data_IF_163688507500
#
_entry.id   IF_163688507500
#
_cell.length_a   1.000
_cell.length_b   1.000
_cell.length_c   1.000
_cell.angle_alpha   90.00
_cell.angle_beta   90.00
_cell.angle_gamma   90.00
#
_symmetry.space_group_name_H-M   'P 1'
#
loop_
_entity.id
_entity.type
_entity.pdbx_description
1 polymer ?
#
# COMPACT_ATOMS: atom_id res chain seq x y z
N UNK A 1 7.78 -18.11 1.51
CA UNK A 1 7.39 -17.05 2.53
C UNK A 1 7.52 -15.86 1.36
N UNK A 2 6.03 -14.80 1.06
CA UNK A 2 6.27 -13.57 1.01
C UNK A 2 5.66 -12.92 1.70
N UNK A 3 6.82 -11.92 1.87
CA UNK A 3 6.79 -10.67 2.76
C UNK A 3 6.52 -9.52 1.65
N UNK A 4 5.55 -8.77 2.54
CA UNK A 4 4.89 -7.49 2.26
C UNK A 4 5.01 -6.09 2.93
N UNK A 5 4.51 -4.87 2.52
CA UNK A 5 4.30 -4.03 3.30
C UNK A 5 3.34 -3.25 2.76
N UNK A 6 2.38 -2.35 4.16
CA UNK A 6 1.28 -1.17 3.83
C UNK A 6 0.17 -1.61 2.94
N UNK A 7 -0.24 -3.17 3.42
CA UNK A 7 -1.07 -3.64 2.40
C UNK A 7 -2.53 -3.29 2.66
N UNK A 8 -3.21 -3.23 2.24
CA UNK A 8 -4.44 -2.45 1.91
C UNK A 8 -5.27 -3.03 0.86
N UNK A 9 -6.67 -3.00 0.49
CA UNK A 9 -7.80 -3.54 -0.10
C UNK A 9 -9.22 -2.50 0.12
N UNK A 10 -10.27 -3.37 -0.63
CA UNK A 10 -11.48 -3.15 -0.10
C UNK A 10 -12.08 -2.88 1.13
N UNK A 11 -11.26 -4.49 1.38
CA UNK A 11 -12.10 -5.54 2.77
C UNK A 11 -11.19 -5.12 3.93
N UNK A 12 -12.14 -5.03 5.39
CA UNK A 12 -11.53 -5.20 6.25
C UNK A 12 -10.63 -3.61 6.50
N UNK A 13 -10.31 -3.40 7.56
CA UNK A 13 -9.79 -2.15 8.20
C UNK A 13 -8.39 -1.89 7.85
N UNK A 14 -8.14 -0.37 6.89
CA UNK A 14 -6.79 -0.51 6.53
C UNK A 14 -6.46 0.89 6.05
N UNK A 15 -5.32 1.62 5.78
CA UNK A 15 -4.74 2.87 5.91
C UNK A 15 -5.80 4.06 4.79
N UNK A 16 -6.32 2.83 3.63
CA UNK A 16 -6.70 3.78 2.42
C UNK A 16 -8.65 3.98 3.24
N UNK A 17 -9.40 3.34 3.65
CA UNK A 17 -10.20 3.29 4.04
C UNK A 17 -10.44 4.21 5.04
N UNK A 18 -9.72 4.37 6.01
CA UNK A 18 -8.87 5.46 7.44
C UNK A 18 -8.87 6.66 6.66
N UNK A 19 -8.20 6.99 5.51
CA UNK A 19 -7.87 8.71 5.16
C UNK A 19 -9.21 8.64 4.94
N UNK A 20 -9.81 7.69 4.01
CA UNK A 20 -11.02 8.36 3.22
C UNK A 20 -12.27 8.58 4.30
N UNK A 21 -12.78 7.68 5.42
CA UNK A 21 -13.45 8.72 5.80
C UNK A 21 -13.34 9.74 6.89
N UNK A 22 -11.70 9.44 7.28
CA UNK A 22 -11.19 10.84 8.30
C UNK A 22 -11.57 11.90 6.69
N UNK A 23 -11.16 11.65 5.63
CA UNK A 23 -11.37 12.80 4.50
C UNK A 23 -12.93 13.24 4.55
N UNK A 24 -13.74 13.15 4.82
CA UNK A 24 -15.02 13.32 4.36
C UNK A 24 -15.52 13.74 6.11
N UNK A 25 -14.89 13.25 6.95
CA UNK A 25 -14.96 14.11 8.41
C UNK A 25 -14.63 15.57 8.67
N UNK A 26 -13.43 15.10 8.23
CA UNK A 26 -12.34 16.26 8.85
C UNK A 26 -12.28 17.44 7.65
N UNK A 27 -11.71 18.70 7.65
CA UNK A 27 -11.07 19.60 6.40
C UNK A 27 -10.08 19.81 6.70
N UNK A 28 -9.21 18.83 7.65
CA UNK A 28 -7.69 19.00 7.51
C UNK A 28 -6.93 17.68 8.27
N UNK A 29 -5.99 17.15 7.62
CA UNK A 29 -5.21 15.98 8.62
C UNK A 29 -3.96 15.98 8.35
N UNK A 30 -3.13 15.69 9.49
CA UNK A 30 -1.76 15.63 9.48
C UNK A 30 -1.34 14.08 9.16
N UNK A 31 0.13 14.28 8.64
CA UNK A 31 0.32 12.88 8.15
C UNK A 31 1.65 12.67 7.88
N UNK A 32 2.33 11.88 8.47
CA UNK A 32 4.06 11.33 8.46
C UNK A 32 4.46 11.45 7.02
N UNK A 33 5.51 11.94 6.99
CA UNK A 33 6.18 12.73 5.76
C UNK A 33 7.50 11.86 5.54
N UNK A 34 8.41 11.44 6.79
CA UNK A 34 9.91 11.16 7.07
C UNK A 34 10.09 9.62 7.39
N UNK A 35 8.50 8.89 6.70
CA UNK A 35 8.97 7.37 6.59
C UNK A 35 7.95 6.81 5.10
N UNK A 36 9.20 6.59 4.72
CA UNK A 36 9.36 5.96 2.97
C UNK A 36 8.93 4.24 3.04
N UNK A 37 7.97 3.92 1.85
CA UNK A 37 7.78 2.43 2.17
C UNK A 37 6.94 2.65 0.49
N UNK A 38 6.96 1.49 0.28
CA UNK A 38 5.51 1.33 -1.02
C UNK A 38 4.38 0.64 -0.55
N UNK A 39 3.14 1.52 -0.90
CA UNK A 39 1.68 0.44 -0.62
C UNK A 39 1.53 -0.80 -1.47
N UNK A 40 1.16 -1.81 -0.79
CA UNK A 40 0.24 -3.35 -1.62
C UNK A 40 -0.93 -3.04 -1.30
N UNK A 41 -1.27 -3.57 -3.02
CA UNK A 41 -2.68 -3.66 -3.07
C UNK A 41 -2.64 -4.87 -2.71
N UNK A 42 -3.87 -5.59 -2.10
CA UNK A 42 -4.01 -7.05 -1.53
C UNK A 42 -4.58 -7.50 -2.89
N UNK A 43 -5.20 -7.43 -3.73
CA UNK A 43 -5.48 -7.66 -5.11
C UNK A 43 -4.54 -8.03 -6.42
N UNK A 44 -3.17 -7.50 -5.97
CA UNK A 44 -1.99 -7.62 -7.02
C UNK A 44 -1.50 -8.72 -6.19
N UNK A 45 -1.65 -8.48 -4.84
CA UNK A 45 -0.51 -9.77 -3.86
C UNK A 45 -1.36 -10.97 -4.36
N UNK A 46 -2.87 -10.96 -4.68
CA UNK A 46 -3.60 -12.47 -4.61
C UNK A 46 -3.07 -13.20 -5.86
N UNK A 47 -3.47 -11.90 -6.66
CA UNK A 47 -2.84 -12.48 -8.30
C UNK A 47 -1.24 -13.00 -8.67
N UNK A 48 -0.49 -12.36 -7.48
CA UNK A 48 0.56 -13.18 -7.69
C UNK A 48 1.15 -14.25 -7.02
N UNK A 49 0.30 -13.97 -5.78
CA UNK A 49 0.11 -15.55 -5.55
C UNK A 49 -0.61 -16.49 -6.13
N UNK A 50 -1.32 -16.41 -6.94
CA UNK A 50 -2.29 -17.31 -7.96
C UNK A 50 -1.37 -17.47 -8.79
N UNK A 51 -0.30 -16.85 -9.30
CA UNK A 51 0.17 -17.19 -10.43
C UNK A 51 1.54 -17.88 -9.83
N UNK A 52 2.25 -17.75 -8.63
CA UNK A 52 3.01 -18.83 -8.14
C UNK A 52 3.08 -19.89 -8.09
N UNK A 53 1.69 -20.26 -8.03
CA UNK A 53 1.38 -21.40 -6.89
C UNK A 53 2.06 -22.83 -7.67
N UNK A 54 1.57 -22.58 -9.28
CA UNK A 54 1.68 -24.03 -10.37
C UNK A 54 3.40 -23.71 -10.28
N UNK A 55 3.89 -22.96 -9.50
CA UNK A 55 5.50 -23.47 -10.09
C UNK A 55 6.05 -23.92 -9.38
N UNK A 56 5.30 -23.64 -7.95
CA UNK A 56 6.28 -23.99 -6.72
C UNK A 56 6.32 -25.67 -6.83
N UNK A 57 7.86 -26.58 -6.22
CA UNK A 57 7.95 -27.44 -6.36
C UNK A 57 7.94 -28.14 -4.94
N UNK A 58 7.69 -29.19 -4.68
CA UNK A 58 8.22 -29.91 -2.94
C UNK A 58 9.54 -29.81 -3.26
N UNK A 59 9.63 -29.19 -1.91
CA UNK A 59 11.06 -28.71 -0.97
C UNK A 59 11.50 -27.15 -1.03
N UNK A 60 10.77 -26.77 -1.55
CA UNK A 60 11.32 -25.39 -2.50
C UNK A 60 11.30 -24.19 -0.80
N UNK A 61 12.25 -23.74 -0.50
CA UNK A 61 12.34 -23.65 0.66
C UNK A 61 12.62 -21.69 -0.04
N UNK A 62 12.09 -20.87 -0.04
CA UNK A 62 12.12 -19.36 -0.52
C UNK A 62 12.09 -18.31 0.18
N UNK A 63 12.45 -17.18 0.80
CA UNK A 63 11.92 -15.53 1.04
C UNK A 63 12.08 -14.83 -0.22
N UNK A 64 10.51 -14.56 -0.36
CA UNK A 64 10.34 -13.42 -1.68
C UNK A 64 9.95 -12.16 -1.02
N UNK A 65 10.04 -10.87 -1.27
CA UNK A 65 9.01 -10.10 -1.58
C UNK A 65 8.32 -9.37 -2.53
N UNK A 66 6.85 -9.08 -2.23
CA UNK A 66 5.76 -8.17 -2.90
C UNK A 66 5.85 -7.05 -2.41
N UNK A 67 5.57 -5.57 -3.07
CA UNK A 67 4.76 -5.16 -3.24
C UNK A 67 4.26 -4.08 -4.42
N UNK A 68 3.33 -3.04 -4.25
CA UNK A 68 3.38 -2.57 -6.10
C UNK A 68 4.89 -1.91 -6.11
N UNK A 69 5.21 -1.45 -7.81
CA UNK A 69 6.80 -0.52 -7.66
C UNK A 69 5.91 0.79 -7.36
N UNK A 70 7.32 1.96 -7.01
CA UNK A 70 7.01 3.29 -6.75
C UNK A 70 7.76 3.37 -5.50
N UNK A 71 7.60 4.49 -4.53
CA UNK A 71 8.19 4.95 -3.34
C UNK A 71 7.14 5.92 -3.13
N UNK A 72 7.15 6.05 -2.03
CA UNK A 72 6.02 7.21 -1.53
C UNK A 72 6.01 7.21 0.14
N UNK A 73 6.21 8.23 0.73
CA UNK A 73 5.91 8.70 2.54
C UNK A 73 4.15 8.13 2.44
N UNK A 74 3.81 7.86 4.26
CA UNK A 74 2.61 8.07 4.07
C UNK A 74 1.51 9.10 3.86
N UNK A 75 2.37 10.82 3.91
CA UNK A 75 1.84 11.59 3.39
C UNK A 75 1.18 11.54 1.91
N UNK A 76 2.23 11.38 1.21
CA UNK A 76 1.88 11.04 -0.14
C UNK A 76 0.45 10.14 -1.03
N UNK A 77 0.95 9.33 0.17
CA UNK A 77 -0.14 7.99 -0.12
C UNK A 77 -1.28 8.64 0.15
N UNK A 78 -1.70 9.47 1.53
CA UNK A 78 -2.71 9.77 2.06
C UNK A 78 -3.43 11.01 0.98
N UNK A 79 -2.82 12.07 0.58
CA UNK A 79 -2.54 12.96 -0.22
C UNK A 79 -3.24 11.94 -2.03
N UNK A 80 -2.63 11.35 -2.18
CA UNK A 80 -2.98 10.44 -3.31
C UNK A 80 -4.12 9.87 -3.03
N UNK A 81 -4.73 9.17 -1.91
CA UNK A 81 -6.36 8.95 -1.73
C UNK A 81 -7.57 9.72 -1.70
N UNK A 82 -6.62 11.28 -1.11
CA UNK A 82 -8.06 12.12 -1.17
C UNK A 82 -8.24 12.57 -2.79
N UNK A 83 -7.03 13.08 -3.08
CA UNK A 83 -7.42 13.39 -3.99
C UNK A 83 -8.02 12.77 -5.62
N UNK A 84 -7.96 11.01 -5.60
CA UNK A 84 -8.57 10.46 -6.46
C UNK A 84 -9.85 9.55 -6.04
N UNK A 85 -10.47 10.04 -4.52
CA UNK A 85 -11.49 10.00 -3.68
C UNK A 85 -12.67 11.10 -4.39
N UNK A 86 -11.94 12.47 -4.94
CA UNK A 86 -12.54 13.25 -5.14
C UNK A 86 -12.95 14.37 -3.76
N UNK A 87 -12.17 13.81 -2.74
CA UNK A 87 -12.91 14.35 -1.42
C UNK A 87 -12.04 15.89 -1.12
N UNK A 88 -12.33 16.89 -0.75
CA UNK A 88 -11.47 17.72 0.04
C UNK A 88 -11.40 18.10 1.64
N UNK A 89 -10.11 17.72 1.64
CA UNK A 89 -9.44 17.89 2.78
C UNK A 89 -8.27 17.86 2.76
N UNK A 90 -7.57 18.94 3.64
CA UNK A 90 -5.61 19.81 3.83
C UNK A 90 -5.31 18.28 4.38
N UNK A 91 -4.46 17.89 3.56
CA UNK A 91 -3.09 16.84 3.73
C UNK A 91 -2.28 17.25 3.94
N UNK A 92 -1.82 17.49 5.32
CA UNK A 92 -0.52 18.78 5.78
C UNK A 92 0.76 17.36 6.45
N UNK A 93 1.84 17.85 6.28
CA UNK A 93 3.39 16.59 6.40
C UNK A 93 3.18 16.81 7.86
N UNK A 94 3.36 16.45 8.48
CA UNK A 94 4.57 16.19 9.69
C UNK A 94 5.37 15.14 10.08
N UNK A 95 6.20 15.46 11.22
CA UNK A 95 7.28 14.63 11.26
C UNK A 95 7.14 13.31 12.26
N UNK A 96 7.70 12.38 12.10
CA UNK A 96 7.18 11.32 13.11
C UNK A 96 7.16 11.26 14.59
N UNK A 97 8.17 12.35 14.92
CA UNK A 97 8.47 12.91 16.51
C UNK A 97 6.93 13.33 16.62
N UNK A 98 6.43 14.07 15.87
CA UNK A 98 4.76 14.84 16.15
C UNK A 98 3.67 13.91 16.49
N UNK A 99 4.25 12.61 15.87
CA UNK A 99 2.99 11.45 15.80
C UNK A 99 3.38 10.58 16.92
N UNK A 100 3.29 10.18 18.49
CA UNK A 100 3.56 9.60 19.29
C UNK A 100 2.98 8.19 18.78
N UNK A 101 3.99 7.09 18.50
CA UNK A 101 3.61 5.69 18.21
C UNK A 101 4.44 5.26 19.41
N UNK A 102 3.05 3.86 19.73
CA UNK A 102 3.97 3.05 20.63
C UNK A 102 4.77 2.25 20.34
N UNK A 103 5.24 1.75 18.56
CA UNK A 103 5.72 0.99 18.06
C UNK A 103 6.97 2.10 17.14
N UNK A 104 8.59 2.03 17.42
CA UNK A 104 9.67 2.74 16.57
C UNK A 104 9.01 1.87 14.91
N UNK A 105 9.19 3.32 14.30
CA UNK A 105 8.40 2.41 12.96
C UNK A 105 10.22 3.12 12.03
N UNK A 106 10.53 2.37 11.02
CA UNK A 106 12.26 2.74 10.18
C UNK A 106 11.51 3.75 9.27
N UNK A 107 12.61 4.23 9.02
CA UNK A 107 12.16 6.12 8.13
C UNK A 107 11.78 5.29 6.84
N UNK A 108 13.03 4.48 6.52
CA UNK A 108 12.79 3.72 4.92
C UNK A 108 12.62 1.81 4.95
N UNK A 109 11.27 1.61 4.55
CA UNK A 109 10.74 -0.19 4.63
C UNK A 109 10.79 -0.48 3.04
N UNK A 110 11.32 0.27 2.21
CA UNK A 110 11.26 -0.41 0.64
C UNK A 110 11.57 -1.55 0.60
N UNK A 111 10.83 -2.69 -0.08
CA UNK A 111 11.05 -3.78 -0.27
C UNK A 111 12.15 -3.96 -1.74
N UNK A 112 12.97 -4.87 -1.86
CA UNK A 112 13.79 -5.02 -3.09
C UNK A 112 13.02 -6.32 -3.45
N UNK A 113 12.05 -6.27 -4.94
CA UNK A 113 11.41 -7.47 -5.54
C UNK A 113 12.04 -8.23 -6.76
N UNK A 114 13.45 -7.78 -6.79
CA UNK A 114 14.03 -8.16 -7.99
C UNK A 114 13.85 -9.95 -8.04
N UNK A 115 13.95 -10.78 -6.66
CA UNK A 115 14.24 -11.99 -6.69
C UNK A 115 12.69 -12.22 -7.03
N UNK A 116 11.63 -12.12 -6.72
CA UNK A 116 10.37 -12.75 -7.15
C UNK A 116 9.89 -12.24 -8.67
N UNK A 117 10.39 -11.18 -8.79
CA UNK A 117 10.57 -11.01 -10.72
C UNK A 117 11.36 -11.61 -11.68
N UNK A 118 12.25 -11.91 -11.17
CA UNK A 118 13.65 -13.15 -11.94
C UNK A 118 12.77 -14.11 -11.81
N UNK A 119 12.08 -14.93 -10.28
CA UNK A 119 11.75 -16.40 -10.07
C UNK A 119 11.03 -16.83 -10.84
N UNK A 120 9.82 -15.48 -11.16
CA UNK A 120 8.45 -16.15 -11.65
C UNK A 120 7.99 -15.26 -12.62
N UNK A 121 8.71 -14.59 -13.06
CA UNK A 121 8.00 -13.29 -14.25
C UNK A 121 7.45 -12.56 -13.98
N UNK A 122 7.14 -11.96 -12.58
CA UNK A 122 6.10 -11.45 -12.26
C UNK A 122 6.08 -10.06 -12.76
N UNK A 123 5.31 -9.48 -13.39
CA UNK A 123 5.19 -7.58 -13.80
C UNK A 123 4.41 -7.00 -12.58
N UNK A 124 4.90 -6.13 -12.22
CA UNK A 124 3.89 -5.50 -10.75
C UNK A 124 3.74 -3.87 -11.45
N UNK A 125 2.82 -3.28 -11.35
CA UNK A 125 2.23 -2.43 -11.64
C UNK A 125 2.57 -1.42 -10.43
N UNK A 126 2.95 0.18 -10.94
CA UNK A 126 2.94 1.09 -10.37
C UNK A 126 1.79 1.19 -8.87
N UNK A 127 2.24 2.05 -8.01
CA UNK A 127 1.22 1.70 -6.59
C UNK A 127 0.28 2.69 -6.94
N UNK A 128 0.22 3.92 -7.45
CA UNK A 128 -0.97 4.59 -7.98
C UNK A 128 -1.78 3.87 -8.55
N UNK A 129 -1.59 3.08 -9.65
CA UNK A 129 -2.36 2.65 -10.59
C UNK A 129 -3.08 1.50 -9.94
N UNK A 130 -2.79 0.70 -9.20
CA UNK A 130 -3.20 -0.17 -7.90
C UNK A 130 -4.03 0.35 -6.68
N UNK A 131 -3.70 1.91 -6.83
CA UNK A 131 -4.74 2.41 -5.23
C UNK A 131 -5.60 3.13 -6.33
N UNK A 132 -5.70 3.24 -7.48
CA UNK A 132 -6.83 3.60 -8.78
C UNK A 132 -8.15 2.86 -8.80
N UNK A 133 -7.74 1.32 -8.93
CA UNK A 133 -8.24 0.35 -8.91
C UNK A 133 -9.17 0.22 -7.60
N UNK A 134 -8.38 0.27 -6.45
CA UNK A 134 -9.31 0.08 -5.06
C UNK A 134 -10.09 0.89 -4.89
N UNK A 135 -10.07 1.87 -5.00
CA UNK A 135 -10.96 3.49 -4.76
C UNK A 135 -12.31 2.80 -6.00
N UNK A 136 -11.82 3.08 -6.93
CA UNK A 136 -12.81 2.80 -8.08
C UNK A 136 -13.62 1.76 -7.36
N UNK A 137 -13.21 -0.05 -6.85
CA UNK A 137 -13.96 -0.81 -6.47
C UNK A 137 -14.58 -0.50 -5.37
N UNK A 138 -14.27 0.32 -4.32
CA UNK A 138 -14.92 0.83 -3.32
C UNK A 138 -16.26 2.02 -3.81
N UNK A 139 -16.06 2.38 -4.47
CA UNK A 139 -16.78 3.50 -4.99
C UNK A 139 -18.67 2.44 -5.97
N UNK A 140 -17.83 1.67 -6.65
CA UNK A 140 -18.69 0.90 -7.31
C UNK A 140 -19.30 -0.04 -6.53
N UNK A 141 -18.62 -0.71 -4.87
CA UNK A 141 -19.32 -1.00 -4.19
C UNK A 141 -20.27 -0.81 -2.99
N UNK A 142 -20.15 0.88 -3.00
CA UNK A 142 -20.47 1.17 -1.85
C UNK A 142 -20.19 1.13 -0.53
N UNK A 143 -18.96 0.33 -0.46
CA UNK A 143 -17.82 -0.04 0.70
C UNK A 143 -16.94 1.02 1.51
#
# INVERSE_FOLDING_TARGET
IIRTSWLYSEYGSNFVKTMRRLGKERGMLKVIFDQVGTPTYAGDLAAAIVHILPQIRPGMKSIYHFSNEGVCSWYDFARAIIEMSGLSCDIRPIESWEYPSKAARPPYSVLNKAKIKKDFGIRIRHWRDALRECIDNLEENNL
#
